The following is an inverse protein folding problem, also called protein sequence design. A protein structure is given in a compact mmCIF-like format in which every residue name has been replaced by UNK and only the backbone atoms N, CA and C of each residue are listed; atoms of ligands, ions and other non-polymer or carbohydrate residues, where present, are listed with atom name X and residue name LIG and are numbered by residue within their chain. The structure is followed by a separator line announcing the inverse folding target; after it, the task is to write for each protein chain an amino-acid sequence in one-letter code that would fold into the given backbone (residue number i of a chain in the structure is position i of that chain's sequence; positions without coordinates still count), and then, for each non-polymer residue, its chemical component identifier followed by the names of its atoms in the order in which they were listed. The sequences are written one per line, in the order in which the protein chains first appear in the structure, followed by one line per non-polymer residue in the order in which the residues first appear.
data_IF_396256751979
#
_entry.id   IF_396256751979
#
_cell.length_a   1.000
_cell.length_b   1.000
_cell.length_c   1.000
_cell.angle_alpha   90.00
_cell.angle_beta   90.00
_cell.angle_gamma   90.00
#
_symmetry.space_group_name_H-M   'P 1'
#
loop_
_entity.id
_entity.type
_entity.pdbx_description
1 polymer ?
#
# COMPACT_ATOMS: atom_id res chain seq x y z
N UNK A 1 29.57 -8.55 29.39
CA UNK A 1 28.31 -7.95 30.10
C UNK A 1 28.51 -5.92 29.46
N UNK A 2 27.20 -5.57 28.93
CA UNK A 2 27.50 -3.99 28.94
C UNK A 2 27.75 -3.79 29.64
N UNK A 3 28.30 -2.24 30.12
CA UNK A 3 28.40 -1.47 31.22
C UNK A 3 26.46 -0.95 31.32
N UNK A 4 26.30 -0.67 32.83
CA UNK A 4 25.24 0.04 33.10
C UNK A 4 24.84 1.61 32.07
N UNK A 5 25.84 2.21 32.12
CA UNK A 5 25.95 3.91 31.42
C UNK A 5 25.18 3.37 30.36
N UNK A 6 25.57 2.48 29.28
CA UNK A 6 25.00 2.25 27.82
C UNK A 6 23.67 1.59 27.77
N UNK A 7 23.05 1.08 28.68
CA UNK A 7 21.98 0.34 28.47
C UNK A 7 20.64 1.42 28.69
N UNK A 8 20.90 2.51 29.87
CA UNK A 8 20.25 3.13 30.26
C UNK A 8 19.36 4.62 28.86
N UNK A 9 20.39 4.79 28.00
CA UNK A 9 19.68 5.46 26.59
C UNK A 9 19.53 4.87 26.00
N UNK A 10 19.58 3.73 25.78
CA UNK A 10 18.71 2.90 24.62
C UNK A 10 17.40 2.45 25.22
N UNK A 11 16.99 2.38 26.22
CA UNK A 11 15.72 1.97 26.70
C UNK A 11 14.85 3.02 27.06
N UNK A 12 15.37 4.34 26.78
CA UNK A 12 14.65 5.59 26.97
C UNK A 12 14.48 6.06 25.41
N UNK A 13 15.13 5.60 24.74
CA UNK A 13 15.65 6.06 23.40
C UNK A 13 14.08 4.98 22.25
N UNK A 14 14.05 4.05 22.84
CA UNK A 14 12.86 3.08 23.02
C UNK A 14 11.77 3.29 23.53
N UNK A 15 11.48 3.72 24.75
CA UNK A 15 10.26 4.52 25.27
C UNK A 15 9.77 5.83 24.41
N UNK A 16 10.35 7.14 24.02
CA UNK A 16 10.12 7.36 23.23
C UNK A 16 9.39 7.76 22.03
N UNK A 17 10.65 6.69 21.13
CA UNK A 17 10.41 6.01 19.41
C UNK A 17 9.07 5.04 19.44
N UNK A 18 8.79 4.61 21.28
CA UNK A 18 7.33 3.74 20.56
C UNK A 18 5.99 4.24 20.97
N UNK A 19 6.06 5.79 21.89
CA UNK A 19 5.04 6.67 22.38
C UNK A 19 5.11 7.04 21.41
N UNK A 20 6.05 8.08 20.75
CA UNK A 20 5.90 8.99 19.32
C UNK A 20 5.12 7.57 18.35
N UNK A 21 5.57 6.43 17.93
CA UNK A 21 4.57 5.60 16.74
C UNK A 21 3.61 5.46 17.12
N UNK A 22 3.18 5.25 18.66
CA UNK A 22 2.09 4.68 18.87
C UNK A 22 0.78 6.13 18.84
N UNK A 23 1.27 7.40 19.45
CA UNK A 23 0.63 8.75 19.03
C UNK A 23 0.14 8.92 17.20
N UNK A 24 1.08 8.56 16.78
CA UNK A 24 0.79 8.41 15.03
C UNK A 24 -0.07 7.99 14.97
N UNK A 25 0.27 6.10 15.14
CA UNK A 25 -1.37 5.47 15.02
C UNK A 25 -2.47 5.27 15.60
N UNK A 26 -2.57 5.76 16.65
CA UNK A 26 -3.96 6.81 17.38
C UNK A 26 -4.37 8.26 16.74
N UNK A 27 -3.63 9.07 15.85
CA UNK A 27 -4.13 9.56 15.23
C UNK A 27 -4.63 9.42 14.26
N UNK A 28 -3.74 8.88 13.59
CA UNK A 28 -4.30 8.06 12.24
C UNK A 28 -5.37 7.12 11.73
N UNK A 29 -5.94 6.70 13.65
CA UNK A 29 -6.83 5.81 13.79
C UNK A 29 -8.43 6.52 13.92
N UNK A 30 -7.91 8.01 14.84
CA UNK A 30 -9.11 8.94 14.58
C UNK A 30 -9.60 9.73 13.22
N UNK A 31 -8.60 9.69 12.59
CA UNK A 31 -8.69 10.36 11.66
C UNK A 31 -9.34 9.21 10.14
N UNK A 32 -9.06 8.05 10.76
CA UNK A 32 -9.72 6.98 9.84
C UNK A 32 -10.87 6.79 10.00
N UNK A 33 -11.37 6.64 11.30
CA UNK A 33 -12.19 6.28 11.78
C UNK A 33 -13.68 6.63 11.49
N UNK A 34 -14.57 7.43 11.13
CA UNK A 34 -15.40 7.66 10.18
C UNK A 34 -15.38 7.26 8.52
N UNK A 35 -14.25 6.82 7.56
CA UNK A 35 -14.22 6.32 6.68
C UNK A 35 -14.43 4.52 7.30
N UNK A 36 -13.86 4.50 7.76
CA UNK A 36 -13.42 2.84 8.29
C UNK A 36 -15.10 2.28 8.95
N UNK A 37 -15.88 3.47 9.53
CA UNK A 37 -16.96 3.10 9.63
C UNK A 37 -18.50 3.02 8.39
N UNK A 38 -17.73 3.83 7.74
CA UNK A 38 -18.84 3.89 7.01
C UNK A 38 -18.48 3.05 5.26
N UNK A 39 -17.11 2.83 5.29
CA UNK A 39 -16.83 1.62 4.29
C UNK A 39 -16.40 0.18 4.33
N UNK A 40 -16.06 -0.06 5.59
CA UNK A 40 -15.23 -1.22 6.22
C UNK A 40 -15.92 -1.82 6.82
N UNK A 41 -17.14 -1.68 8.03
CA UNK A 41 -17.83 -2.17 9.03
C UNK A 41 -19.28 -3.09 7.85
N UNK A 42 -19.85 -2.14 6.81
CA UNK A 42 -20.82 -2.75 6.11
C UNK A 42 -20.67 -4.42 5.74
N UNK A 43 -19.47 -4.53 5.40
CA UNK A 43 -18.62 -5.22 4.47
C UNK A 43 -17.83 -6.13 5.45
N UNK A 44 -17.67 -6.18 6.76
CA UNK A 44 -16.74 -6.94 7.61
C UNK A 44 -17.10 -8.43 7.88
N UNK A 45 -19.03 -8.58 7.52
CA UNK A 45 -19.35 -9.92 7.74
C UNK A 45 -18.93 -10.84 6.53
N UNK A 46 -19.06 -9.96 5.40
CA UNK A 46 -19.12 -10.35 3.37
C UNK A 46 -17.82 -10.33 2.85
N UNK A 47 -17.10 -9.72 3.41
CA UNK A 47 -15.23 -9.55 2.65
C UNK A 47 -14.29 -10.33 3.72
N UNK A 48 -13.56 -11.27 3.12
CA UNK A 48 -12.42 -11.40 3.92
C UNK A 48 -11.37 -10.58 4.30
N UNK A 49 -11.43 -9.36 2.80
CA UNK A 49 -10.44 -8.16 2.72
C UNK A 49 -10.60 -7.46 4.40
N UNK A 50 -12.15 -7.14 4.42
CA UNK A 50 -12.43 -6.62 5.23
C UNK A 50 -12.13 -7.00 7.09
N UNK A 51 -12.53 -8.69 6.71
CA UNK A 51 -11.96 -9.43 8.20
C UNK A 51 -10.28 -9.28 8.89
N UNK A 52 -9.54 -9.37 7.70
CA UNK A 52 -8.00 -8.94 7.75
C UNK A 52 -7.96 -8.05 7.96
N UNK A 53 -8.82 -6.50 7.76
CA UNK A 53 -8.05 -5.30 8.09
C UNK A 53 -8.81 -5.15 8.98
N UNK A 54 -9.42 -5.62 9.36
CA UNK A 54 -10.70 -5.33 10.99
C UNK A 54 -9.65 -6.16 11.88
N UNK A 55 -8.89 -7.28 11.78
CA UNK A 55 -8.08 -7.77 12.89
C UNK A 55 -6.63 -6.90 12.93
N UNK A 56 -6.29 -7.25 11.64
CA UNK A 56 -4.55 -6.38 11.28
C UNK A 56 -4.87 -4.97 12.29
N UNK A 57 -5.94 -3.85 12.40
CA UNK A 57 -6.02 -3.11 12.68
C UNK A 57 -6.33 -2.81 13.92
N UNK A 58 -7.07 -3.34 14.85
CA UNK A 58 -7.13 -3.79 16.43
C UNK A 58 -6.30 -4.34 16.71
N UNK A 59 -5.55 -5.65 16.32
CA UNK A 59 -4.83 -6.45 16.82
C UNK A 59 -3.03 -5.02 17.11
N UNK A 60 -2.76 -5.20 15.51
CA UNK A 60 -1.81 -3.70 15.66
C UNK A 60 -1.89 -2.75 16.92
N UNK A 61 -3.19 -2.37 17.28
CA UNK A 61 -3.16 -1.25 18.20
C UNK A 61 -3.22 -1.96 19.10
N UNK A 62 -4.02 -2.95 20.23
CA UNK A 62 -3.19 -3.69 20.98
C UNK A 62 -1.71 -3.93 21.17
N UNK A 63 -1.39 -4.60 20.18
CA UNK A 63 -0.19 -4.93 20.39
C UNK A 63 0.75 -4.41 20.47
N UNK A 64 0.56 -2.45 19.94
CA UNK A 64 1.75 -0.92 20.01
C UNK A 64 1.05 -1.20 21.65
N UNK A 65 0.02 -1.25 22.58
CA UNK A 65 -0.03 -1.30 23.61
C UNK A 65 0.83 -1.77 24.72
N UNK A 66 0.98 -3.00 24.25
CA UNK A 66 2.10 -4.00 24.94
C UNK A 66 3.26 -3.17 25.11
N UNK A 67 3.45 -3.10 23.34
CA UNK A 67 4.64 -2.74 23.40
C UNK A 67 5.38 -1.50 24.25
N UNK A 68 4.55 -0.21 24.22
CA UNK A 68 4.27 0.95 25.40
C UNK A 68 5.00 0.02 26.94
N UNK A 69 3.81 -0.65 27.43
CA UNK A 69 3.85 -0.90 28.24
C UNK A 69 5.11 -1.63 28.87
N UNK A 70 5.86 -2.53 27.91
CA UNK A 70 7.07 -3.45 28.33
C UNK A 70 8.14 -2.55 28.36
N UNK A 71 8.08 -1.12 27.24
CA UNK A 71 9.14 -0.23 27.21
C UNK A 71 9.26 0.65 28.43
N UNK A 72 8.17 1.11 29.07
CA UNK A 72 7.71 1.45 30.15
C UNK A 72 8.57 0.67 31.72
N UNK A 73 7.86 -0.40 31.16
CA UNK A 73 8.70 -1.76 32.01
C UNK A 73 10.50 -1.62 32.28
N UNK A 74 11.05 -1.54 31.13
CA UNK A 74 12.45 -1.31 30.95
C UNK A 74 13.04 -0.26 31.27
N UNK A 75 12.89 1.24 31.24
CA UNK A 75 12.71 2.33 31.69
C UNK A 75 12.69 2.20 33.54
N UNK A 76 11.90 1.58 33.81
CA UNK A 76 12.00 1.58 35.26
C UNK A 76 12.85 0.48 35.93
N UNK A 77 13.49 0.05 34.74
CA UNK A 77 14.97 -0.83 35.52
C UNK A 77 14.38 -2.13 35.74
N UNK A 78 12.76 -1.93 36.34
CA UNK A 78 12.27 -3.67 36.86
C UNK A 78 13.20 -4.94 36.43
N UNK A 79 13.59 -5.63 36.95
CA UNK A 79 14.77 -6.82 36.60
C UNK A 79 13.24 -8.28 36.33
N UNK A 80 13.60 -8.48 34.81
CA UNK A 80 12.81 -9.09 34.26
C UNK A 80 13.67 -10.61 34.38
N UNK A 81 12.65 -12.04 34.33
CA UNK A 81 13.40 -13.40 34.66
C UNK A 81 13.47 -12.99 33.08
N UNK A 82 14.66 -14.31 32.58
CA UNK A 82 14.93 -14.54 31.20
C UNK A 82 13.46 -15.12 30.54
N UNK A 83 12.60 -15.97 30.97
CA UNK A 83 11.42 -16.44 30.46
C UNK A 83 10.62 -15.84 29.65
N UNK A 84 10.19 -14.32 30.71
CA UNK A 84 9.50 -12.71 30.63
C UNK A 84 10.56 -12.41 29.34
N UNK A 85 12.00 -12.50 29.19
CA UNK A 85 12.42 -11.73 27.95
C UNK A 85 12.25 -12.50 26.77
N UNK A 86 12.50 -14.07 26.90
CA UNK A 86 11.94 -14.93 25.62
C UNK A 86 10.64 -14.92 25.56
N UNK A 87 9.01 -14.79 26.00
CA UNK A 87 8.03 -15.00 25.84
C UNK A 87 7.73 -13.49 25.35
N UNK A 88 8.30 -12.26 25.63
CA UNK A 88 8.16 -11.20 25.03
C UNK A 88 8.89 -10.71 23.48
N UNK A 89 9.88 -10.81 23.85
CA UNK A 89 10.72 -11.57 22.28
C UNK A 89 9.75 -12.14 21.44
N UNK A 90 9.34 -13.66 21.69
CA UNK A 90 8.63 -14.44 20.83
C UNK A 90 6.81 -13.55 20.59
N UNK A 91 6.26 -12.72 21.18
CA UNK A 91 5.36 -12.17 21.03
C UNK A 91 5.52 -11.28 20.00
N UNK A 92 6.87 -10.16 20.34
CA UNK A 92 7.25 -9.42 18.72
C UNK A 92 7.72 -9.83 17.80
N UNK A 93 7.96 -11.10 17.26
CA UNK A 93 7.95 -11.81 16.65
C UNK A 93 6.62 -11.82 15.91
N UNK A 94 5.98 -12.77 16.90
CA UNK A 94 4.65 -13.19 16.29
C UNK A 94 3.68 -12.48 15.79
N UNK A 95 3.53 -11.25 16.67
CA UNK A 95 2.74 -9.93 15.97
C UNK A 95 3.41 -9.71 14.67
N UNK A 96 4.56 -9.47 14.41
CA UNK A 96 5.15 -8.42 13.59
C UNK A 96 4.88 -9.52 12.28
N UNK A 97 4.95 -10.27 12.07
CA UNK A 97 4.80 -11.30 11.41
C UNK A 97 3.20 -11.83 11.16
N UNK A 98 2.32 -11.94 12.28
CA UNK A 98 0.83 -11.43 11.74
C UNK A 98 0.61 -10.19 10.64
N UNK A 99 1.07 -8.76 11.50
CA UNK A 99 1.04 -7.96 10.35
C UNK A 99 1.42 -8.10 8.86
N UNK A 100 2.28 -8.71 8.87
CA UNK A 100 3.39 -9.01 7.52
C UNK A 100 2.66 -9.62 6.86
N UNK A 101 2.17 -11.07 7.21
CA UNK A 101 1.10 -11.49 6.74
C UNK A 101 0.09 -11.23 6.13
N UNK A 102 -0.60 -10.50 7.00
CA UNK A 102 -1.67 -9.64 6.82
C UNK A 102 -1.48 -8.77 5.47
N UNK A 103 -0.58 -8.22 5.39
CA UNK A 103 -0.12 -7.17 4.35
C UNK A 103 -0.13 -7.98 3.16
N UNK A 104 0.40 -9.01 2.88
CA UNK A 104 0.63 -10.06 1.69
C UNK A 104 -0.59 -10.36 1.13
N UNK A 105 -1.54 -10.98 2.39
CA UNK A 105 -2.89 -11.05 2.06
C UNK A 105 -3.63 -10.34 1.78
N UNK A 106 -3.30 -9.09 2.12
CA UNK A 106 -4.59 -8.20 1.14
C UNK A 106 -3.53 -7.29 -0.22
N UNK A 107 -2.13 -7.78 -0.65
CA UNK A 107 -1.81 -7.12 -1.59
C UNK A 107 -2.26 -8.43 -2.44
N UNK A 108 -2.24 -10.01 -2.02
CA UNK A 108 -2.36 -11.11 -3.09
C UNK A 108 -3.86 -10.96 -3.97
N UNK A 109 -5.04 -10.49 -3.39
CA UNK A 109 -6.21 -10.27 -4.00
C UNK A 109 -6.20 -9.30 -4.97
N UNK A 110 -5.39 -8.11 -5.02
CA UNK A 110 -5.12 -6.96 -5.60
C UNK A 110 -3.96 -7.49 -7.65
N UNK A 111 -2.84 -8.68 -6.83
CA UNK A 111 -2.67 -9.11 -7.90
C UNK A 111 -3.85 -9.89 -8.68
N UNK A 112 -4.50 -10.77 -8.24
CA UNK A 112 -5.12 -11.17 -8.83
C UNK A 112 -6.78 -10.48 -9.94
N UNK A 113 -7.16 -9.87 -9.04
CA UNK A 113 -7.76 -8.68 -10.10
C UNK A 113 -7.03 -7.77 -11.14
N UNK A 114 -5.98 -7.72 -11.11
CA UNK A 114 -5.06 -7.38 -12.23
C UNK A 114 -5.13 -8.02 -13.56
N UNK A 115 -4.77 -9.86 -12.99
CA UNK A 115 -4.39 -10.73 -14.04
C UNK A 115 -5.57 -11.41 -14.42
N UNK A 116 -7.23 -10.52 -14.23
CA UNK A 116 -8.52 -10.84 -14.73
C UNK A 116 -8.79 -12.08 -13.96
N UNK A 117 -8.86 -12.53 -13.27
CA UNK A 117 -9.67 -13.53 -12.39
C UNK A 117 -8.56 -14.75 -12.98
N UNK A 118 -7.49 -15.15 -13.21
CA UNK A 118 -6.14 -16.10 -13.12
C UNK A 118 -6.13 -17.24 -12.31
N UNK A 119 -6.58 -18.34 -12.09
CA UNK A 119 -6.94 -19.28 -10.83
C UNK A 119 -5.22 -19.28 -10.45
N UNK A 120 -4.69 -19.98 -11.75
CA UNK A 120 -3.43 -20.21 -12.06
C UNK A 120 -2.36 -19.55 -10.66
N UNK A 121 -2.38 -17.88 -11.52
CA UNK A 121 -1.15 -16.80 -10.36
C UNK A 121 -1.53 -16.79 -9.06
N UNK A 122 -3.01 -16.57 -9.10
CA UNK A 122 -3.52 -16.88 -7.52
C UNK A 122 -3.23 -18.34 -6.59
N UNK A 123 -3.49 -19.19 -7.33
CA UNK A 123 -2.91 -20.32 -6.79
C UNK A 123 -1.18 -20.16 -6.20
N UNK A 124 -0.60 -20.07 -7.50
CA UNK A 124 0.95 -19.60 -7.22
C UNK A 124 1.18 -18.79 -5.98
N UNK A 125 0.37 -17.50 -5.90
CA UNK A 125 1.17 -16.66 -4.66
C UNK A 125 0.52 -17.08 -3.67
N UNK A 126 -0.80 -17.93 -3.10
CA UNK A 126 -0.88 -18.69 -1.69
C UNK A 126 0.06 -19.64 -1.97
N UNK A 127 0.80 -20.39 -2.74
CA UNK A 127 1.42 -21.57 -2.60
C UNK A 127 2.89 -20.91 -1.98
N UNK A 128 3.32 -19.76 -2.50
CA UNK A 128 4.63 -19.10 -2.29
C UNK A 128 4.48 -18.79 -1.05
N UNK A 129 3.44 -17.70 -0.95
CA UNK A 129 3.44 -17.29 0.46
C UNK A 129 2.45 -18.31 1.64
N UNK A 130 2.28 -19.48 1.52
CA UNK A 130 2.38 -20.58 2.59
C UNK A 130 3.73 -20.94 2.62
N UNK A 131 4.43 -21.19 1.42
CA UNK A 131 5.73 -22.19 1.69
C UNK A 131 6.95 -20.63 2.45
N UNK A 132 6.42 -19.48 2.53
CA UNK A 132 7.21 -18.11 3.23
C UNK A 132 7.11 -18.52 4.39
N UNK A 133 5.64 -18.50 4.60
CA UNK A 133 5.07 -18.28 5.89
C UNK A 133 5.97 -19.44 6.81
N UNK A 134 5.66 -21.19 6.33
CA UNK A 134 6.65 -21.73 6.75
C UNK A 134 7.50 -21.36 7.32
N UNK A 135 8.63 -20.83 6.13
CA UNK A 135 10.04 -21.09 6.37
C UNK A 135 10.18 -19.71 7.87
N UNK A 136 9.47 -18.79 7.77
CA UNK A 136 9.37 -17.96 8.44
C UNK A 136 9.15 -18.46 9.85
N UNK A 137 8.34 -18.61 10.01
CA UNK A 137 7.54 -19.75 11.36
C UNK A 137 8.25 -21.11 11.61
N UNK A 138 9.60 -21.41 11.06
CA UNK A 138 10.79 -22.43 11.47
C UNK A 138 11.78 -21.69 11.77
N UNK A 139 12.07 -20.22 10.79
CA UNK A 139 13.09 -18.93 11.41
C UNK A 139 12.94 -18.75 12.52
N UNK A 140 11.37 -18.18 13.21
CA UNK A 140 11.42 -17.72 14.40
C UNK A 140 11.62 -18.97 15.28
N UNK A 141 11.19 -19.95 15.22
CA UNK A 141 11.47 -20.60 16.82
C UNK A 141 12.91 -20.86 16.58
N UNK A 142 14.20 -21.31 15.80
CA UNK A 142 14.96 -20.79 15.68
C UNK A 142 15.61 -19.92 16.25
N UNK A 143 15.63 -18.45 16.18
CA UNK A 143 15.83 -17.59 16.89
C UNK A 143 15.57 -17.20 18.07
N UNK A 144 13.98 -17.80 18.49
CA UNK A 144 13.91 -17.66 19.98
C UNK A 144 15.04 -18.78 20.85
N UNK A 145 14.98 -19.48 20.34
CA UNK A 145 15.94 -20.52 20.80
C UNK A 145 17.02 -20.78 20.82
N UNK A 146 17.48 -19.94 20.12
CA UNK A 146 19.32 -19.38 19.56
C UNK A 146 19.78 -18.37 20.58
N UNK A 147 18.77 -17.40 20.78
CA UNK A 147 19.30 -16.44 21.31
C UNK A 147 19.62 -16.12 22.76
N UNK A 148 20.66 -15.24 23.09
CA UNK A 148 20.68 -14.75 24.29
C UNK A 148 20.44 -13.64 24.89
N UNK A 149 19.56 -13.42 26.31
CA UNK A 149 18.91 -12.23 26.28
C UNK A 149 19.97 -11.18 27.75
N UNK A 150 19.92 -9.99 27.49
CA UNK A 150 20.81 -9.18 28.60
C UNK A 150 19.02 -9.29 29.87
N UNK A 151 19.55 -9.13 31.26
CA UNK A 151 18.62 -8.85 31.63
C UNK A 151 17.59 -7.84 31.59
N UNK A 152 17.48 -6.41 31.08
CA UNK A 152 16.81 -5.47 30.49
C UNK A 152 16.16 -6.46 29.03
N UNK A 153 16.04 -7.11 28.67
CA UNK A 153 15.55 -8.38 27.79
C UNK A 153 16.13 -7.65 26.36
N UNK A 154 17.21 -7.18 26.22
CA UNK A 154 17.97 -6.19 25.25
C UNK A 154 18.82 -7.10 24.51
N UNK A 155 18.50 -7.88 23.01
CA UNK A 155 19.06 -8.69 22.66
C UNK A 155 20.64 -8.39 22.33
N UNK A 156 21.74 -9.07 22.95
CA UNK A 156 23.41 -8.66 22.87
C UNK A 156 23.40 -9.77 21.44
N UNK A 157 23.47 -11.20 21.14
CA UNK A 157 23.64 -11.00 19.74
C UNK A 157 22.86 -11.83 18.76
N UNK A 158 22.23 -10.87 17.72
CA UNK A 158 21.48 -11.66 16.65
C UNK A 158 21.89 -13.07 16.16
N UNK A 159 21.15 -13.99 16.40
CA UNK A 159 21.11 -15.34 15.87
C UNK A 159 21.26 -15.44 13.81
N UNK A 160 22.15 -16.26 13.18
CA UNK A 160 22.32 -16.32 11.78
C UNK A 160 20.45 -16.21 11.03
N UNK A 161 20.12 -17.00 11.76
CA UNK A 161 18.94 -17.46 11.27
C UNK A 161 18.06 -16.11 11.02
N UNK A 162 18.48 -14.94 11.40
CA UNK A 162 17.78 -13.55 10.77
C UNK A 162 18.04 -13.66 9.43
N UNK A 163 19.16 -13.61 9.56
CA UNK A 163 19.31 -13.53 7.75
C UNK A 163 18.48 -13.99 6.60
N UNK A 164 18.09 -15.29 6.87
CA UNK A 164 17.27 -16.42 5.81
C UNK A 164 15.97 -15.80 6.13
N UNK A 165 15.47 -15.35 7.80
CA UNK A 165 14.00 -14.27 7.72
C UNK A 165 14.04 -13.03 6.60
N UNK A 166 14.99 -12.14 6.79
CA UNK A 166 14.91 -10.93 6.14
C UNK A 166 15.19 -11.47 4.28
N UNK A 167 15.96 -12.28 4.05
CA UNK A 167 15.77 -12.98 2.51
C UNK A 167 14.37 -13.19 1.90
N UNK A 168 13.97 -14.22 2.83
CA UNK A 168 12.60 -15.23 2.32
C UNK A 168 11.47 -13.76 2.27
N UNK A 169 11.36 -12.58 3.18
CA UNK A 169 10.98 -11.84 2.34
C UNK A 169 11.02 -10.63 1.77
N UNK A 170 12.17 -10.29 1.62
CA UNK A 170 12.58 -9.52 -0.10
C UNK A 170 11.95 -10.34 -1.00
N UNK A 171 12.50 -11.39 -0.89
CA UNK A 171 12.30 -12.22 -1.90
C UNK A 171 10.39 -12.23 -2.41
N UNK A 172 9.61 -12.59 -1.69
CA UNK A 172 8.27 -12.41 -1.32
C UNK A 172 7.90 -10.63 -2.27
N UNK A 173 8.41 -9.99 -1.39
CA UNK A 173 7.92 -8.46 -1.98
C UNK A 173 8.31 -7.87 -3.08
N UNK A 174 9.60 -8.91 -3.71
CA UNK A 174 10.29 -8.50 -4.69
C UNK A 174 9.03 -9.38 -6.09
N UNK A 175 8.77 -11.18 -5.47
CA UNK A 175 8.03 -11.09 -6.24
C UNK A 175 6.65 -10.71 -6.44
N UNK A 176 5.93 -9.94 -5.41
CA UNK A 176 4.78 -9.23 -5.47
C UNK A 176 4.87 -8.11 -6.46
N UNK A 177 6.05 -7.17 -6.24
CA UNK A 177 6.10 -5.95 -7.18
C UNK A 177 6.45 -6.47 -8.25
N UNK A 178 7.46 -7.79 -8.89
CA UNK A 178 7.65 -7.78 -10.44
C UNK A 178 6.27 -8.20 -11.11
N UNK A 179 5.13 -9.19 -10.20
CA UNK A 179 3.98 -9.39 -10.82
C UNK A 179 3.05 -8.17 -11.24
N UNK A 180 2.93 -6.86 -10.43
CA UNK A 180 2.34 -5.84 -10.13
C UNK A 180 2.93 -5.07 -11.75
N UNK A 181 4.39 -4.75 -11.15
CA UNK A 181 5.23 -4.22 -12.33
C UNK A 181 4.72 -4.19 -13.89
N UNK A 182 5.18 -6.23 -13.82
CA UNK A 182 4.75 -7.12 -15.10
C UNK A 182 3.57 -6.75 -15.76
N UNK A 183 2.24 -6.74 -14.91
CA UNK A 183 1.23 -6.46 -15.64
C UNK A 183 0.71 -5.10 -15.86
N UNK A 184 1.55 -4.37 -15.58
CA UNK A 184 1.24 -2.62 -15.30
C UNK A 184 1.89 -2.16 -16.85
N UNK A 185 2.92 -2.33 -16.82
CA UNK A 185 3.67 -2.77 -18.22
C UNK A 185 2.96 -3.35 -19.50
N UNK A 186 2.23 -4.30 -19.28
CA UNK A 186 2.04 -5.31 -20.29
C UNK A 186 0.65 -4.82 -20.56
N UNK A 187 -0.45 -4.21 -19.79
CA UNK A 187 -1.34 -3.11 -20.08
C UNK A 187 -1.76 -2.18 -20.86
N UNK A 188 -0.26 -1.28 -20.55
CA UNK A 188 -0.20 0.06 -21.47
C UNK A 188 -0.09 -0.36 -23.06
N UNK A 189 -0.14 -1.29 -22.99
CA UNK A 189 0.83 -2.09 -24.16
C UNK A 189 -0.81 -2.24 -25.46
N UNK A 190 -2.27 -1.21 -24.93
CA UNK A 190 -3.07 -1.33 -25.89
C UNK A 190 -4.15 -2.62 -25.85
N UNK A 191 -3.86 -3.47 -25.23
CA UNK A 191 -4.81 -4.80 -24.80
C UNK A 191 -6.59 -4.24 -23.86
N UNK A 192 -7.21 -4.60 -24.48
CA UNK A 192 -8.27 -3.87 -23.76
C UNK A 192 -8.69 -4.90 -22.34
N UNK A 193 -7.79 -3.98 -21.04
CA UNK A 193 -7.82 -3.96 -19.42
C UNK A 193 -8.74 -3.58 -18.68
N UNK A 194 -8.62 -3.53 -17.33
CA UNK A 194 -9.63 -3.03 -17.11
C UNK A 194 -9.27 -1.82 -17.14
N UNK A 195 -9.78 -0.63 -16.32
CA UNK A 195 -9.94 0.90 -16.36
C UNK A 195 -8.39 1.70 -15.94
N UNK A 196 -7.87 2.11 -16.93
CA UNK A 196 -6.22 2.31 -16.53
C UNK A 196 -6.12 3.48 -15.74
N UNK A 197 -7.16 4.08 -15.26
CA UNK A 197 -7.10 4.81 -14.03
C UNK A 197 -7.02 4.08 -12.74
N UNK A 198 -8.03 2.89 -12.47
CA UNK A 198 -7.48 1.92 -11.42
C UNK A 198 -6.58 1.06 -11.12
N UNK A 199 -5.75 0.72 -12.22
CA UNK A 199 -4.76 0.26 -12.74
C UNK A 199 -3.33 1.02 -11.81
N UNK A 200 -3.31 2.38 -12.60
CA UNK A 200 -2.22 3.21 -12.15
C UNK A 200 -2.27 3.57 -10.07
N UNK A 201 -3.32 3.66 -9.88
CA UNK A 201 -3.41 4.27 -8.63
C UNK A 201 -3.39 2.54 -7.61
N UNK A 202 -3.67 1.47 -8.32
CA UNK A 202 -3.54 0.45 -7.05
C UNK A 202 -2.32 -0.27 -7.27
N UNK A 203 -1.54 0.29 -8.48
CA UNK A 203 0.22 0.15 -8.91
C UNK A 203 0.99 0.49 -7.94
N UNK A 204 0.52 2.20 -7.92
CA UNK A 204 1.34 3.58 -7.47
C UNK A 204 1.06 2.99 -5.92
N UNK A 205 -0.15 2.68 -5.47
CA UNK A 205 -0.17 2.74 -3.36
C UNK A 205 0.44 1.22 -2.96
N UNK A 206 0.14 0.00 -4.08
CA UNK A 206 0.65 -0.99 -3.56
C UNK A 206 2.38 -1.25 -4.03
N UNK A 207 2.62 -0.50 -5.20
CA UNK A 207 4.32 -0.50 -5.34
C UNK A 207 4.76 0.38 -4.13
N UNK A 208 4.59 1.46 -3.65
CA UNK A 208 5.20 1.95 -2.78
C UNK A 208 5.43 2.14 -1.56
N UNK A 209 3.87 1.26 -1.10
CA UNK A 209 4.19 0.15 0.15
C UNK A 209 4.94 -1.07 -0.02
N UNK A 210 5.04 -1.79 -0.64
CA UNK A 210 5.97 -2.72 -1.12
C UNK A 210 7.66 -2.23 -1.05
N UNK A 211 7.85 -1.22 -1.99
CA UNK A 211 9.22 -0.77 -1.77
C UNK A 211 9.69 -0.44 -0.36
N UNK A 212 8.48 0.30 0.52
CA UNK A 212 8.86 0.91 1.76
C UNK A 212 9.31 -0.39 2.59
N UNK A 213 8.45 -1.44 2.55
CA UNK A 213 8.59 -2.71 3.28
C UNK A 213 10.11 -2.80 3.17
N UNK A 214 10.13 -3.18 1.40
CA UNK A 214 11.76 -3.95 1.15
C UNK A 214 12.73 -3.64 1.34
N UNK A 215 12.80 -1.63 1.63
CA UNK A 215 13.89 -1.21 2.01
C UNK A 215 14.42 -1.35 3.49
N UNK A 216 13.30 -1.82 4.06
CA UNK A 216 13.38 -1.70 5.92
C UNK A 216 13.87 -2.99 5.66
N UNK A 217 13.39 -4.21 5.44
CA UNK A 217 14.20 -5.61 5.15
C UNK A 217 15.68 -5.20 5.14
N UNK A 218 15.77 -4.78 3.76
CA UNK A 218 17.24 -4.64 3.12
C UNK A 218 18.35 -3.98 4.53
N UNK A 219 17.60 -2.98 5.19
CA UNK A 219 18.14 -2.03 5.86
C UNK A 219 18.44 -3.01 7.01
N UNK A 220 17.60 -3.79 7.81
CA UNK A 220 17.72 -4.79 8.67
C UNK A 220 18.91 -6.09 8.90
N UNK A 221 18.56 -6.47 7.07
CA UNK A 221 19.36 -7.33 6.14
C UNK A 221 20.96 -7.12 6.91
N UNK A 222 21.57 -5.72 5.95
CA UNK A 222 22.67 -4.86 6.28
C UNK A 222 23.17 -4.83 7.49
N UNK A 223 22.26 -4.72 8.54
CA UNK A 223 22.37 -4.52 10.01
C UNK A 223 23.10 -5.86 10.27
N UNK A 224 21.90 -7.07 10.01
CA UNK A 224 22.18 -8.34 10.74
C UNK A 224 23.36 -8.58 10.03
N UNK A 225 23.69 -8.68 8.58
CA UNK A 225 25.34 -8.65 8.10
C UNK A 225 26.68 -8.23 8.87
N UNK A 226 26.37 -7.35 9.84
CA UNK A 226 27.20 -5.80 10.33
C UNK A 226 27.76 -5.01 9.29
N UNK A 227 27.60 -5.21 8.01
CA UNK A 227 27.68 -4.41 6.66
C UNK A 227 27.60 -2.44 7.43
N UNK A 228 26.33 -2.72 8.09
CA UNK A 228 25.94 -1.19 8.81
C UNK A 228 26.03 -1.49 10.43
N UNK A 229 27.25 -1.02 10.82
CA UNK A 229 27.38 -1.12 12.37
C UNK A 229 26.93 -0.28 13.24
N UNK A 230 25.40 -0.83 13.64
CA UNK A 230 24.61 -0.27 14.53
C UNK A 230 24.27 -1.24 15.68
N UNK A 231 24.81 -0.81 16.60
CA UNK A 231 24.58 -1.42 18.00
C UNK A 231 23.16 -1.40 18.50
N UNK A 232 22.20 -0.31 18.03
CA UNK A 232 21.10 -0.59 18.25
C UNK A 232 20.37 -0.79 17.95
N UNK A 233 20.00 -1.13 16.90
CA UNK A 233 19.46 -0.98 14.99
C UNK A 233 17.88 -2.04 15.59
N UNK A 234 18.69 -3.57 15.90
CA UNK A 234 17.92 -4.25 15.79
C UNK A 234 16.36 -4.02 16.82
N UNK A 235 16.25 -3.29 17.72
CA UNK A 235 15.39 -3.51 18.68
C UNK A 235 14.33 -2.29 18.13
N UNK A 236 15.00 -1.46 17.69
CA UNK A 236 14.63 -0.14 17.76
C UNK A 236 13.40 0.01 16.20
N UNK A 237 14.33 -1.09 15.10
CA UNK A 237 14.14 -1.29 13.69
C UNK A 237 12.48 -2.19 14.15
N UNK A 238 12.29 -2.95 14.81
CA UNK A 238 11.26 -4.13 15.20
C UNK A 238 9.38 -3.07 15.36
N UNK A 239 10.04 -1.86 16.09
CA UNK A 239 8.83 -1.05 16.35
C UNK A 239 8.50 -0.16 14.91
N UNK A 240 9.35 0.77 14.56
CA UNK A 240 8.86 0.78 13.30
C UNK A 240 8.37 0.23 12.45
N UNK A 241 9.05 -1.03 12.30
CA UNK A 241 8.52 -2.25 11.27
C UNK A 241 6.97 -2.69 11.64
N UNK A 242 6.94 -2.77 12.65
CA UNK A 242 5.37 -2.86 13.37
C UNK A 242 4.82 -1.89 13.27
N UNK A 243 4.48 -0.68 13.79
CA UNK A 243 3.74 0.62 12.74
C UNK A 243 3.46 0.99 11.41
N UNK A 244 4.57 0.62 11.07
CA UNK A 244 4.41 0.75 9.11
C UNK A 244 3.67 -0.48 8.47
N UNK A 245 3.87 -1.58 9.00
CA UNK A 245 2.99 -3.06 8.66
C UNK A 245 1.44 -2.48 8.94
N UNK A 246 1.13 -1.87 9.94
CA UNK A 246 -0.14 -1.35 10.82
C UNK A 246 -0.42 -0.30 9.31
N UNK A 247 -0.27 0.58 9.46
CA UNK A 247 0.28 1.75 8.36
C UNK A 247 -0.23 1.07 6.78
N UNK A 248 0.95 0.64 6.75
CA UNK A 248 0.49 -0.16 5.21
C UNK A 248 -1.24 -0.56 4.68
N UNK A 249 -1.27 -1.63 5.77
CA UNK A 249 -2.47 -2.06 5.93
C UNK A 249 -3.60 -1.61 5.97
N UNK A 250 -3.65 -0.25 6.54
CA UNK A 250 -4.48 0.63 6.67
C UNK A 250 -4.74 1.37 5.52
N UNK A 251 -3.67 1.74 4.76
CA UNK A 251 -3.66 2.71 3.36
C UNK A 251 -3.73 1.42 2.25
N UNK A 252 -3.78 0.72 2.26
CA UNK A 252 -4.27 -0.36 1.60
C UNK A 252 -5.80 -0.68 1.30
N UNK A 253 -6.41 -0.89 2.31
CA UNK A 253 -7.39 -1.03 2.63
C UNK A 253 -8.59 0.33 2.17
N UNK A 254 -8.50 0.89 3.15
CA UNK A 254 -8.82 2.34 2.64
C UNK A 254 -9.11 2.95 1.64
N UNK A 255 -7.96 2.87 0.72
CA UNK A 255 -7.97 3.51 -0.47
C UNK A 255 -8.31 2.36 -1.01
N UNK A 256 -8.84 1.03 -1.50
CA UNK A 256 -9.40 0.56 -2.28
C UNK A 256 -11.30 0.62 -1.81
N UNK A 257 -11.39 0.86 -0.68
CA UNK A 257 -12.66 0.66 -0.23
C UNK A 257 -13.00 2.23 -1.06
N UNK A 258 -12.59 3.50 -0.89
CA UNK A 258 -12.67 4.66 -1.38
C UNK A 258 -12.96 4.57 -3.05
N UNK A 259 -11.84 4.57 -3.45
CA UNK A 259 -11.99 4.07 -5.07
C UNK A 259 -12.82 3.16 -5.54
N UNK A 260 -13.61 1.98 -4.74
CA UNK A 260 -14.89 1.56 -5.20
C UNK A 260 -16.15 2.02 -4.89
N UNK A 261 -16.07 3.07 -3.89
CA UNK A 261 -17.35 4.07 -3.95
C UNK A 261 -17.64 4.96 -4.93
N UNK A 262 -16.25 5.45 -5.53
CA UNK A 262 -15.23 6.65 -6.38
C UNK A 262 -16.87 6.03 -8.06
N UNK A 263 -16.06 4.69 -8.21
CA UNK A 263 -16.43 3.94 -9.15
C UNK A 263 -18.22 3.53 -9.30
N UNK A 264 -18.02 2.89 -8.47
CA UNK A 264 -20.07 3.17 -7.90
C UNK A 264 -20.88 4.14 -8.32
N UNK A 265 -20.51 5.20 -7.40
CA UNK A 265 -21.10 7.04 -7.84
C UNK A 265 -21.22 6.97 -10.00
N UNK A 266 -19.92 7.27 -10.25
CA UNK A 266 -19.95 7.65 -11.67
C UNK A 266 -20.60 6.80 -12.48
N UNK A 267 -20.91 5.39 -12.04
CA UNK A 267 -22.23 4.38 -12.52
C UNK A 267 -23.29 4.73 -12.43
N UNK A 268 -23.64 5.64 -11.56
CA UNK A 268 -24.68 5.65 -10.84
C UNK A 268 -25.36 7.03 -11.93
N UNK A 269 -24.10 7.73 -12.27
CA UNK A 269 -24.40 9.31 -12.80
C UNK A 269 -24.50 8.85 -14.24
N UNK A 270 -23.94 8.16 -15.48
CA UNK A 270 -23.98 7.31 -16.47
C UNK A 270 -25.68 6.90 -16.45
N UNK A 271 -26.16 6.08 -15.47
CA UNK A 271 -27.02 5.40 -16.10
C UNK A 271 -28.63 6.25 -15.26
N UNK A 272 -27.79 7.46 -14.94
CA UNK A 272 -29.31 8.24 -14.65
C UNK A 272 -29.91 8.46 -16.18
N UNK A 273 -31.34 8.10 -16.16
CA UNK A 273 -32.27 8.22 -17.81
C UNK A 273 -32.53 9.80 -18.26
N UNK A 274 -32.40 10.77 -16.94
CA UNK A 274 -32.71 12.04 -16.86
C UNK A 274 -31.75 12.67 -17.85
N UNK A 275 -30.38 12.28 -18.07
CA UNK A 275 -29.41 12.92 -18.57
C UNK A 275 -29.32 12.28 -19.95
N UNK A 276 -30.11 11.28 -20.35
CA UNK A 276 -30.52 10.92 -21.85
C UNK A 276 -31.58 11.66 -22.53
N UNK A 277 -32.13 11.73 -21.39
CA UNK A 277 -33.54 12.56 -22.38
C UNK A 277 -33.24 13.82 -23.14
N UNK A 278 -32.55 14.83 -22.93
CA UNK A 278 -32.68 16.18 -23.26
C UNK A 278 -31.91 16.40 -24.73
N UNK A 279 -31.30 15.56 -25.05
CA UNK A 279 -31.35 15.60 -26.98
C UNK A 279 -32.22 15.26 -27.31
N UNK A 280 -33.46 15.87 -27.76
CA UNK A 280 -34.19 15.94 -28.67
C UNK A 280 -33.64 16.88 -29.98
N UNK A 281 -33.28 16.59 -30.47
CA UNK A 281 -32.76 16.96 -31.75
C UNK A 281 -34.02 17.49 -32.47
N UNK A 282 -34.44 19.11 -32.36
CA UNK A 282 -35.42 19.69 -33.27
C UNK A 282 -34.85 19.48 -34.43
N UNK A 283 -35.79 19.09 -35.47
CA UNK A 283 -35.75 18.74 -37.09
C UNK A 283 -35.44 19.92 -37.50
N UNK A 284 -34.19 20.64 -37.69
CA UNK A 284 -34.51 21.81 -38.54
C UNK A 284 -35.14 21.87 -39.98
N UNK A 285 -35.96 22.46 -40.08
CA UNK A 285 -37.17 22.83 -41.04
C UNK A 285 -36.80 23.49 -42.29
N UNK A 286 -36.01 23.14 -43.05
CA UNK A 286 -35.36 23.90 -44.02
C UNK A 286 -36.20 23.99 -44.93
N UNK A 287 -37.50 24.16 -45.50
CA UNK A 287 -38.07 24.30 -46.47
C UNK A 287 -37.82 25.81 -47.48
N UNK A 288 -37.25 26.12 -48.08
CA UNK A 288 -37.43 27.02 -49.56
C UNK A 288 -36.97 26.51 -50.91
N UNK A 289 -37.94 27.17 -51.71
CA UNK A 289 -38.03 26.99 -52.88
C UNK A 289 -37.38 27.51 -53.98
N UNK A 290 -37.66 26.79 -55.31
CA UNK A 290 -37.16 27.84 -56.49
C UNK A 290 -36.14 26.84 -57.48
N UNK A 291 -36.14 27.01 -58.38
CA UNK A 291 -37.07 26.01 -59.71
C UNK A 291 -36.09 25.90 -61.05
N UNK A 292 -36.63 25.02 -61.57
CA UNK A 292 -36.54 23.96 -62.95
C UNK A 292 -35.67 24.97 -64.05
N UNK A 293 -35.32 23.79 -64.77
CA UNK A 293 -35.12 23.61 -66.12
C UNK A 293 -34.10 22.41 -66.48
N UNK A 294 -34.50 22.07 -67.79
CA UNK A 294 -34.59 20.75 -67.98
C UNK A 294 -33.35 20.77 -69.48
N UNK A 295 -32.24 19.70 -69.28
CA UNK A 295 -31.55 19.26 -70.45
C UNK A 295 -31.10 17.46 -69.98
N UNK A 296 -31.61 17.14 -71.62
CA UNK A 296 -31.40 15.83 -72.11
C UNK A 296 -30.17 15.74 -72.55
N UNK A 297 -29.54 14.15 -71.66
CA UNK A 297 -28.73 13.23 -72.16
C UNK A 297 -28.60 12.30 -72.40
N UNK A 298 -29.00 11.03 -73.07
CA UNK A 298 -29.00 10.01 -72.74
C UNK A 298 -27.38 9.53 -72.91
N UNK A 299 -27.32 8.53 -71.81
CA UNK A 299 -26.22 7.65 -72.50
C UNK A 299 -25.57 6.74 -71.47
N UNK A 300 -26.22 5.14 -71.77
CA UNK A 300 -25.49 4.13 -70.95
C UNK A 300 -25.45 3.92 -69.98
N UNK A 301 -25.77 2.57 -69.23
CA UNK A 301 -26.14 1.59 -68.16
C UNK A 301 -24.74 0.87 -68.36
N UNK A 302 -24.09 1.03 -66.92
CA UNK A 302 -23.20 -0.10 -66.32
C UNK A 302 -23.93 0.08 -64.67
N UNK A 303 -24.07 -0.90 -64.44
CA UNK A 303 -24.26 -1.18 -62.91
C UNK A 303 -23.39 -2.16 -62.31
N UNK A 304 -22.72 -1.92 -61.72
CA UNK A 304 -22.15 -2.90 -60.52
C UNK A 304 -21.76 -1.76 -59.18
N UNK A 305 -23.13 -2.29 -58.13
CA UNK A 305 -22.91 -2.58 -56.90
C UNK A 305 -21.57 -1.96 -56.04
N UNK A 306 -22.23 -0.56 -55.23
CA UNK A 306 -21.76 -0.70 -53.86
C UNK A 306 -20.41 -0.18 -53.52
N UNK A 307 -20.77 0.88 -52.54
CA UNK A 307 -19.73 1.64 -52.33
C UNK A 307 -18.94 1.76 -50.52
N UNK A 308 -17.78 1.85 -50.60
CA UNK A 308 -16.51 2.10 -49.81
C UNK A 308 -17.01 4.04 -49.62
N UNK A 309 -17.18 4.76 -47.95
CA UNK A 309 -17.14 6.42 -47.86
C UNK A 309 -16.33 5.93 -46.33
N UNK A 310 -14.64 6.68 -46.76
CA UNK A 310 -14.03 7.48 -47.42
C UNK A 310 -15.34 8.93 -46.44
N UNK A 311 -13.98 9.29 -45.60
CA UNK A 311 -12.97 10.32 -45.13
C UNK A 311 -13.73 11.58 -45.53
N UNK A 312 -12.84 13.08 -45.12
CA UNK A 312 -12.60 14.23 -45.50
C UNK A 312 -14.15 14.87 -45.15
N UNK A 313 -13.61 16.23 -44.64
CA UNK A 313 -13.09 17.03 -44.54
C UNK A 313 -12.80 18.36 -43.83
N UNK A 314 -12.68 19.17 -42.94
CA UNK A 314 -12.50 21.01 -43.25
C UNK A 314 -13.78 21.38 -43.24
N UNK A 315 -13.61 22.38 -42.22
CA UNK A 315 -14.52 23.53 -42.34
C UNK A 315 -14.36 24.44 -40.46
N UNK A 316 -12.96 25.24 -40.69
CA UNK A 316 -13.03 25.96 -39.84
C UNK A 316 -14.07 27.14 -39.45
N UNK A 317 -14.12 27.43 -38.45
CA UNK A 317 -14.48 28.87 -37.88
C UNK A 317 -14.28 29.48 -36.32
N UNK A 318 -14.30 30.74 -36.32
CA UNK A 318 -13.66 31.32 -34.94
C UNK A 318 -14.78 32.46 -34.32
N UNK A 319 -13.91 32.47 -33.07
CA UNK A 319 -14.45 33.31 -32.02
C UNK A 319 -16.04 33.15 -31.31
N UNK A 320 -15.87 33.30 -30.22
CA UNK A 320 -16.16 34.29 -29.41
C UNK A 320 -16.59 33.88 -27.92
N UNK A 321 -16.29 34.82 -26.71
CA UNK A 321 -15.86 34.83 -25.27
C UNK A 321 -17.76 34.40 -25.27
N UNK A 322 -17.04 33.82 -23.64
CA UNK A 322 -18.35 33.67 -22.75
C UNK A 322 -17.18 32.99 -21.31
N UNK A 323 -17.12 34.76 -20.61
CA UNK A 323 -16.78 34.54 -19.13
C UNK A 323 -17.75 34.44 -18.06
N UNK A 324 -17.86 33.16 -17.34
CA UNK A 324 -18.61 32.79 -16.74
C UNK A 324 -17.48 32.01 -15.40
N UNK A 325 -17.73 32.26 -14.30
CA UNK A 325 -16.72 31.90 -12.94
C UNK A 325 -17.67 30.80 -12.35
N UNK A 326 -16.77 30.13 -12.02
CA UNK A 326 -17.28 29.11 -10.76
C UNK A 326 -16.64 28.09 -10.57
N UNK A 327 -16.08 27.94 -9.24
CA UNK A 327 -15.43 26.94 -8.33
C UNK A 327 -14.01 26.47 -8.20
N UNK A 328 -13.18 27.16 -7.73
CA UNK A 328 -11.80 27.21 -7.03
C UNK A 328 -11.68 25.49 -6.49
N UNK A 329 -11.12 24.73 -7.83
CA UNK A 329 -10.18 23.43 -7.27
C UNK A 329 -9.29 23.78 -6.84
N UNK A 330 -9.76 23.30 -5.48
CA UNK A 330 -8.58 23.35 -4.27
C UNK A 330 -7.84 22.05 -4.42
N UNK A 331 -6.82 22.24 -5.50
CA UNK A 331 -6.15 21.30 -5.97
C UNK A 331 -5.58 20.35 -4.42
N UNK A 332 -5.79 19.56 -3.74
CA UNK A 332 -5.99 18.72 -2.90
C UNK A 332 -4.09 17.62 -3.09
N UNK A 333 -3.45 18.80 -3.53
CA UNK A 333 -1.76 18.36 -3.32
C UNK A 333 -1.64 17.79 -1.87
N UNK A 334 -2.04 16.73 -1.87
CA UNK A 334 -1.65 15.89 -0.63
C UNK A 334 -0.79 15.05 -1.04
N UNK A 335 0.27 15.77 -1.29
CA UNK A 335 1.84 14.88 -1.27
C UNK A 335 1.98 15.31 0.49
N UNK A 336 1.77 13.67 1.08
CA UNK A 336 2.05 13.79 2.36
C UNK A 336 3.73 13.61 2.05
N UNK A 337 5.07 14.64 3.13
CA UNK A 337 6.06 13.76 3.07
C UNK A 337 6.25 13.90 4.23
N UNK A 338 5.29 12.92 4.85
CA UNK A 338 6.30 12.50 6.47
C UNK A 338 6.89 10.91 6.93
N UNK A 339 7.64 10.83 5.74
CA UNK A 339 8.67 9.55 5.62
C UNK A 339 10.40 10.03 6.07
N UNK A 340 10.50 11.45 6.06
CA UNK A 340 12.04 11.97 6.13
C UNK A 340 12.50 12.86 7.25
N UNK A 341 12.47 12.13 8.28
CA UNK A 341 12.27 12.77 9.64
C UNK A 341 12.88 11.79 10.83
N UNK A 342 13.28 10.58 10.30
CA UNK A 342 14.39 9.64 11.34
C UNK A 342 15.79 9.97 11.28
N UNK A 343 16.44 10.75 10.15
CA UNK A 343 17.99 10.46 10.05
C UNK A 343 18.20 11.49 11.67
N UNK A 344 17.78 12.33 11.59
CA UNK A 344 18.42 13.37 12.59
C UNK A 344 18.61 13.13 13.79
N UNK A 345 18.38 12.26 14.64
CA UNK A 345 18.20 11.65 16.09
C UNK A 345 19.93 11.09 16.21
N UNK A 346 20.37 10.12 15.14
CA UNK A 346 21.41 9.23 14.95
C UNK A 346 22.80 10.11 15.28
N UNK A 347 23.03 11.09 14.44
CA UNK A 347 24.14 12.15 14.46
C UNK A 347 24.56 12.79 15.75
N UNK A 348 24.80 12.40 16.24
CA UNK A 348 24.93 12.87 17.58
C UNK A 348 26.30 12.60 18.64
N UNK A 349 27.21 12.95 18.81
CA UNK A 349 28.53 12.97 19.43
C UNK A 349 29.76 11.84 18.84
N UNK A 350 30.35 11.96 18.25
CA UNK A 350 31.84 11.19 18.34
C UNK A 350 32.79 12.80 18.87
N UNK A 351 33.22 12.34 19.95
CA UNK A 351 33.78 13.18 20.97
C UNK A 351 35.33 12.32 20.49
N UNK A 352 36.00 13.13 20.45
CA UNK A 352 37.19 12.68 19.94
C UNK A 352 37.91 12.61 21.37
N UNK A 353 38.59 10.95 21.18
CA UNK A 353 39.31 10.46 21.93
C UNK A 353 40.78 10.81 20.93
N UNK A 354 41.63 12.00 21.69
CA UNK A 354 42.81 11.70 21.41
C UNK A 354 43.92 10.60 22.19
N UNK A 355 44.95 10.00 21.69
CA UNK A 355 45.76 9.00 22.27
C UNK A 355 46.92 9.42 23.36
#
# INVERSE_FOLDING_TARGET
MLSPSIIDPVARNIFILTTTLTALMVLEYIWSFTDEVRLVWPRFLKTTEAKIYVATRYAGLAGQGCNIWFALRMVSRVPNSPSTCRAWYSYQISMTQCLLFSVELLLMPRVYKMYGKGKSIFALLIVFGGVQFAANAASARSVITGTSYSPTCVIISPHHSRIYHGVSIIVMFMFILFTMLWRFFRSSSGLSGPPRAWLKLAVRDGSCTTIAIMVIFIFMFLCSTRVINTQMSGNIIFYVLFSLLWFAAGRIVLHDAKFRKMQESQKSDINDPRLTQTIEVEPFDDSDAYPTSPSSFGVESIEVSTPLDSMSDVGTRDIADEHLCGEDDMQLSRCAPTFILIERCISGRGAGFKK
#
